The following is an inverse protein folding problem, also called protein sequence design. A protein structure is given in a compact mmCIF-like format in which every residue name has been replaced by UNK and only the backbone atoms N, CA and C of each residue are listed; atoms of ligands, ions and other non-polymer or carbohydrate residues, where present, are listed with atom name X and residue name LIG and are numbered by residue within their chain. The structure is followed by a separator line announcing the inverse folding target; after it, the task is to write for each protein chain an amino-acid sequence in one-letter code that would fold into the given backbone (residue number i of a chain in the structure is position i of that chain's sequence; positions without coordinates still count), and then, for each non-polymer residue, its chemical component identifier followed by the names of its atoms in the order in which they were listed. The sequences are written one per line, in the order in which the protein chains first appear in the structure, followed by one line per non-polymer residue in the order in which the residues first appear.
data_IF_216451683018
#
_entry.id   IF_216451683018
#
_cell.length_a   1.000
_cell.length_b   1.000
_cell.length_c   1.000
_cell.angle_alpha   90.00
_cell.angle_beta   90.00
_cell.angle_gamma   90.00
#
_symmetry.space_group_name_H-M   'P 1'
#
loop_
_entity.id
_entity.type
_entity.pdbx_description
1 polymer ?
#
# COMPACT_ATOMS: atom_id res chain seq x y z
N UNK A 1 -4.57 18.89 6.77
CA UNK A 1 -3.73 19.25 5.37
C UNK A 1 -2.45 17.91 5.49
N UNK A 2 -2.69 17.14 4.40
CA UNK A 2 -1.57 15.94 4.33
C UNK A 2 0.01 17.06 3.83
N UNK A 3 0.82 16.40 4.74
CA UNK A 3 2.35 16.72 4.11
C UNK A 3 2.08 15.88 2.50
N UNK A 4 2.69 16.37 1.78
CA UNK A 4 3.25 16.04 0.35
C UNK A 4 4.70 16.31 -0.22
N UNK A 5 5.17 15.35 0.21
CA UNK A 5 6.46 14.95 -0.17
C UNK A 5 6.86 14.45 -1.22
N UNK A 6 7.65 14.93 -2.03
CA UNK A 6 8.17 14.43 -3.30
C UNK A 6 9.17 13.58 -3.42
N UNK A 7 9.04 12.65 -4.37
CA UNK A 7 10.14 11.62 -4.54
C UNK A 7 11.62 11.58 -3.66
N UNK A 8 11.94 12.78 -4.36
CA UNK A 8 13.24 13.27 -4.18
C UNK A 8 13.39 13.92 -2.50
N UNK A 9 12.36 14.55 -1.85
CA UNK A 9 12.55 14.84 -0.30
C UNK A 9 12.61 14.13 0.30
N UNK A 10 11.57 12.84 0.26
CA UNK A 10 11.97 11.36 0.71
C UNK A 10 13.53 10.53 0.64
N UNK A 11 13.74 10.87 -0.02
CA UNK A 11 15.19 9.94 -0.26
C UNK A 11 16.39 11.46 0.46
N UNK A 12 16.42 12.59 0.19
CA UNK A 12 17.28 13.71 1.23
C UNK A 12 16.90 13.35 2.75
N UNK A 13 15.39 13.21 2.57
CA UNK A 13 15.24 12.98 4.17
C UNK A 13 15.85 11.50 4.87
N UNK A 14 15.42 10.40 3.96
CA UNK A 14 16.16 9.35 4.48
C UNK A 14 17.70 9.39 4.23
N UNK A 15 18.49 10.08 3.67
CA UNK A 15 19.94 9.65 3.32
C UNK A 15 20.36 10.70 4.99
N UNK A 16 19.33 11.63 5.45
CA UNK A 16 20.16 12.64 6.82
C UNK A 16 19.32 11.66 8.05
N UNK A 17 18.24 10.88 7.83
CA UNK A 17 18.21 9.72 8.71
C UNK A 17 19.16 8.89 9.31
N UNK A 18 20.02 8.19 7.90
CA UNK A 18 20.96 7.19 7.80
C UNK A 18 22.17 7.67 8.49
N UNK A 19 22.15 9.25 8.40
CA UNK A 19 23.41 9.81 9.14
C UNK A 19 22.97 10.66 10.52
N UNK A 20 22.33 9.97 10.82
CA UNK A 20 21.80 10.65 12.00
C UNK A 20 21.60 12.02 12.27
N UNK A 21 21.63 12.58 11.35
CA UNK A 21 21.58 14.10 10.74
C UNK A 21 20.03 14.70 11.34
N UNK A 22 20.11 16.30 11.45
CA UNK A 22 18.79 17.04 11.81
C UNK A 22 17.81 16.55 10.68
N UNK A 23 16.73 15.95 10.68
CA UNK A 23 15.65 15.86 9.41
C UNK A 23 14.86 16.75 10.26
N UNK A 24 14.31 17.82 8.43
CA UNK A 24 13.64 18.91 8.28
C UNK A 24 12.35 18.45 8.81
N UNK A 25 12.19 17.33 8.57
CA UNK A 25 10.34 16.92 8.94
C UNK A 25 10.43 16.43 10.12
N UNK A 26 10.21 16.66 11.31
CA UNK A 26 10.07 16.60 12.62
C UNK A 26 9.17 15.34 13.04
N UNK A 27 8.12 15.23 12.60
CA UNK A 27 7.27 14.33 12.31
C UNK A 27 6.67 13.29 11.97
N UNK A 28 7.98 12.63 10.98
CA UNK A 28 7.88 11.53 10.19
C UNK A 28 8.28 10.43 11.55
N UNK A 29 7.74 9.23 11.92
CA UNK A 29 7.90 8.44 13.17
C UNK A 29 8.57 6.89 12.52
N UNK A 30 9.27 6.25 13.42
CA UNK A 30 10.32 5.29 13.01
C UNK A 30 9.02 4.34 14.18
N UNK A 31 8.66 3.51 12.88
CA UNK A 31 7.85 2.21 12.96
C UNK A 31 8.25 1.27 12.46
N UNK A 32 8.21 -0.25 13.34
CA UNK A 32 8.63 -1.49 12.75
C UNK A 32 7.51 -1.66 11.83
N UNK A 33 7.69 -1.88 10.95
CA UNK A 33 6.24 -2.24 9.78
C UNK A 33 6.47 -3.74 8.98
N UNK A 34 8.01 -4.10 9.08
CA UNK A 34 7.23 -5.13 8.91
C UNK A 34 7.56 -6.15 10.24
N UNK A 35 7.58 -5.64 11.18
CA UNK A 35 7.30 -6.16 12.33
C UNK A 35 6.74 -7.72 13.04
N UNK A 36 6.48 -7.67 13.89
CA UNK A 36 5.32 -8.80 15.11
C UNK A 36 3.91 -8.29 15.18
N UNK A 37 3.69 -6.59 14.92
CA UNK A 37 2.66 -5.99 15.39
C UNK A 37 1.28 -6.38 13.97
N UNK A 38 0.46 -6.55 14.29
CA UNK A 38 -0.65 -6.05 12.83
C UNK A 38 -0.79 -4.85 12.96
N UNK A 39 -0.89 -4.27 11.29
CA UNK A 39 -1.37 -2.66 10.99
C UNK A 39 -2.43 -2.50 11.52
N UNK A 40 -3.49 -3.14 11.46
CA UNK A 40 -4.54 -2.29 12.49
C UNK A 40 -4.21 -1.77 14.00
N UNK A 41 -3.26 -2.17 14.69
CA UNK A 41 -2.66 -2.17 16.08
C UNK A 41 -1.54 -1.00 15.91
N UNK A 42 -0.74 -0.93 14.95
CA UNK A 42 -0.13 -0.08 14.48
C UNK A 42 -0.32 1.62 14.13
N UNK A 43 -1.63 1.48 13.38
CA UNK A 43 -2.18 2.37 13.14
C UNK A 43 -3.52 2.96 13.65
N UNK A 44 -4.05 1.95 15.03
CA UNK A 44 -5.12 2.27 15.65
C UNK A 44 -5.71 3.21 16.70
N UNK A 45 -4.18 3.72 16.51
CA UNK A 45 -4.34 4.84 18.05
C UNK A 45 -3.59 5.94 17.43
N UNK A 46 -3.69 6.48 16.02
CA UNK A 46 -3.51 7.49 15.35
C UNK A 46 -5.00 7.97 15.03
N UNK A 47 -5.98 8.44 16.01
CA UNK A 47 -7.07 9.20 16.10
C UNK A 47 -6.92 10.30 14.74
N UNK A 48 -6.23 9.69 13.48
CA UNK A 48 -6.02 10.99 12.79
C UNK A 48 -5.47 9.86 11.40
N UNK A 49 -6.33 10.40 10.43
CA UNK A 49 -5.95 10.09 9.03
C UNK A 49 -4.49 10.75 8.66
N UNK A 50 -3.73 10.48 9.71
CA UNK A 50 -2.53 10.92 9.37
C UNK A 50 -0.94 10.91 9.32
N UNK A 51 -0.85 9.70 9.98
CA UNK A 51 0.75 8.76 10.03
C UNK A 51 0.31 8.36 8.45
N UNK A 52 0.92 8.57 7.17
CA UNK A 52 0.76 8.21 6.33
C UNK A 52 2.58 7.82 5.81
N UNK A 53 3.47 8.97 6.57
CA UNK A 53 4.74 8.53 6.72
C UNK A 53 5.67 7.82 7.79
N UNK A 54 6.20 6.86 7.69
CA UNK A 54 6.99 6.61 8.87
C UNK A 54 8.71 5.55 8.22
N UNK A 55 9.39 5.81 9.20
CA UNK A 55 10.94 5.16 8.86
C UNK A 55 10.81 3.64 9.24
N UNK A 56 11.49 3.09 8.95
CA UNK A 56 11.59 1.34 9.09
C UNK A 56 12.20 1.05 8.70
N UNK A 57 13.18 0.13 9.61
CA UNK A 57 14.57 -0.72 9.52
C UNK A 57 14.30 -1.66 8.98
N UNK A 58 14.64 -2.40 7.67
CA UNK A 58 13.89 -3.81 7.28
C UNK A 58 15.44 -4.83 7.76
N UNK A 59 14.68 -5.81 8.29
CA UNK A 59 15.43 -6.86 8.45
C UNK A 59 16.11 -7.79 7.39
N UNK A 60 16.99 -8.51 7.33
CA UNK A 60 17.27 -9.23 6.68
C UNK A 60 17.47 -10.43 6.65
N UNK A 61 17.06 -11.41 5.41
CA UNK A 61 16.26 -12.64 5.58
C UNK A 61 17.14 -14.02 6.20
N UNK A 62 18.41 -13.44 5.78
CA UNK A 62 19.73 -14.22 6.37
C UNK A 62 21.03 -13.13 6.65
N UNK A 63 21.79 -13.52 7.76
CA UNK A 63 22.83 -12.57 7.93
C UNK A 63 23.95 -12.05 6.74
N UNK A 64 24.26 -12.72 5.94
CA UNK A 64 24.55 -12.09 4.54
C UNK A 64 23.93 -12.39 3.58
N UNK A 65 22.58 -12.29 3.54
CA UNK A 65 21.74 -12.02 2.43
C UNK A 65 21.68 -10.81 2.00
N UNK A 66 20.89 -10.40 0.70
CA UNK A 66 20.68 -9.62 -0.04
C UNK A 66 18.94 -9.31 -0.09
N UNK A 67 18.35 -9.70 1.01
CA UNK A 67 17.19 -10.06 0.26
C UNK A 67 16.15 -9.67 1.77
N UNK A 68 15.49 -8.69 1.74
CA UNK A 68 14.65 -8.12 2.85
C UNK A 68 13.42 -9.08 3.20
N UNK A 69 13.29 -9.75 4.72
CA UNK A 69 12.05 -10.07 5.41
C UNK A 69 11.34 -8.78 5.28
N UNK A 70 10.07 -8.79 4.47
CA UNK A 70 9.00 -8.05 4.11
C UNK A 70 7.54 -8.62 4.55
N UNK A 71 7.45 -9.73 5.64
CA UNK A 71 6.45 -10.55 6.40
C UNK A 71 5.94 -10.19 7.35
N UNK A 72 4.79 -10.24 8.16
CA UNK A 72 4.54 -10.14 8.77
C UNK A 72 3.95 -11.05 9.52
N UNK A 73 3.95 -11.16 10.94
CA UNK A 73 3.91 -12.27 12.31
C UNK A 73 2.64 -13.07 11.80
N UNK A 74 2.36 -14.67 11.67
CA UNK A 74 1.45 -15.64 11.36
C UNK A 74 1.36 -15.81 9.43
N UNK A 75 2.95 -15.59 9.10
CA UNK A 75 3.17 -15.92 7.64
C UNK A 75 2.35 -15.02 6.34
N UNK A 76 1.44 -14.18 6.98
CA UNK A 76 1.27 -13.28 5.28
C UNK A 76 2.14 -12.08 5.45
N UNK A 77 2.45 -12.12 4.21
CA UNK A 77 3.16 -11.37 3.14
C UNK A 77 2.73 -9.98 2.50
N UNK A 78 3.75 -8.56 2.56
CA UNK A 78 3.83 -7.77 1.29
C UNK A 78 4.02 -8.40 -0.21
N UNK A 79 2.96 -8.05 -0.73
CA UNK A 79 3.15 -8.28 -1.90
C UNK A 79 3.57 -7.50 -2.72
N UNK A 80 4.60 -7.76 -3.78
CA UNK A 80 5.34 -6.63 -4.53
C UNK A 80 4.40 -6.55 -5.86
N UNK A 81 4.07 -4.99 -6.19
CA UNK A 81 2.66 -4.66 -6.92
C UNK A 81 3.36 -4.63 -8.35
N UNK A 82 4.36 -3.30 -8.14
CA UNK A 82 5.42 -2.94 -9.56
C UNK A 82 7.02 -3.58 -9.04
N UNK A 83 7.41 -3.20 -10.40
CA UNK A 83 9.17 -2.90 -10.34
C UNK A 83 9.87 -1.93 -9.74
N UNK A 84 10.78 -2.17 -9.26
CA UNK A 84 11.28 -0.89 -8.51
C UNK A 84 11.24 0.44 -9.93
N UNK A 85 11.27 1.38 -9.12
CA UNK A 85 11.82 2.29 -10.35
C UNK A 85 12.55 3.17 -9.72
N UNK A 86 13.40 4.06 -10.28
CA UNK A 86 14.87 4.70 -10.17
C UNK A 86 13.72 6.28 -9.62
N UNK A 87 13.95 6.98 -8.79
CA UNK A 87 14.08 8.42 -8.39
C UNK A 87 15.50 8.88 -8.93
N UNK A 88 14.90 10.39 -9.62
CA UNK A 88 16.42 10.94 -9.96
C UNK A 88 16.09 12.32 -9.30
N UNK A 89 17.24 12.87 -9.19
CA UNK A 89 17.83 14.56 -8.35
C UNK A 89 17.10 15.26 -9.89
N UNK A 90 17.56 16.21 -10.03
CA UNK A 90 16.90 17.54 -10.43
C UNK A 90 18.33 17.27 -11.59
N UNK A 91 19.71 17.16 -11.32
CA UNK A 91 20.95 16.61 -12.12
C UNK A 91 20.74 15.46 -13.16
N UNK A 92 19.85 14.76 -12.98
CA UNK A 92 19.14 13.49 -13.73
C UNK A 92 20.02 12.07 -13.16
N UNK A 93 20.66 11.91 -11.96
CA UNK A 93 21.71 11.12 -10.79
C UNK A 93 20.56 10.20 -10.26
N UNK A 94 20.79 9.18 -9.90
CA UNK A 94 20.12 8.19 -9.60
C UNK A 94 20.07 8.21 -8.10
N UNK A 95 19.50 8.63 -6.97
CA UNK A 95 19.28 8.95 -5.61
C UNK A 95 18.90 8.07 -5.00
N UNK A 96 18.10 6.89 -5.38
CA UNK A 96 17.43 6.10 -4.65
C UNK A 96 16.03 5.26 -5.46
N UNK A 97 15.75 4.56 -5.24
CA UNK A 97 14.37 3.45 -5.72
C UNK A 97 13.26 3.48 -5.22
N UNK A 98 12.06 3.25 -5.63
CA UNK A 98 10.78 3.24 -5.31
C UNK A 98 9.71 2.25 -5.72
N UNK A 99 9.47 1.27 -4.56
CA UNK A 99 8.74 0.23 -4.86
C UNK A 99 7.58 0.18 -4.46
N UNK A 100 6.38 -0.39 -4.42
CA UNK A 100 4.90 -0.79 -4.14
C UNK A 100 5.13 -1.83 -3.81
N UNK A 101 4.35 -1.99 -2.39
CA UNK A 101 3.61 -3.33 -1.98
C UNK A 101 2.43 -2.97 -1.31
N UNK A 102 1.18 -4.26 -1.53
CA UNK A 102 0.44 -4.14 -1.05
C UNK A 102 -0.13 -5.48 -0.14
N UNK A 103 -0.63 -5.30 0.82
CA UNK A 103 -1.36 -6.36 2.03
C UNK A 103 -2.65 -6.63 2.14
N UNK A 104 -3.41 -7.94 1.62
CA UNK A 104 -4.40 -7.89 1.73
C UNK A 104 -5.05 -8.34 3.39
N UNK A 105 -5.74 -7.34 4.14
CA UNK A 105 -6.32 -8.04 5.41
C UNK A 105 -7.37 -9.24 5.14
N UNK A 106 -7.25 -10.31 6.30
CA UNK A 106 -8.18 -11.07 5.97
C UNK A 106 -9.74 -10.76 6.34
N UNK A 107 -10.48 -11.12 5.40
CA UNK A 107 -11.95 -10.94 4.93
C UNK A 107 -12.63 -11.84 5.75
N UNK A 108 -13.54 -12.09 6.40
CA UNK A 108 -14.57 -12.91 6.91
C UNK A 108 -15.39 -13.23 5.35
N UNK A 109 -16.20 -14.45 5.03
CA UNK A 109 -16.94 -14.63 4.01
C UNK A 109 -18.03 -13.83 3.80
N UNK A 110 -18.80 -13.49 4.67
CA UNK A 110 -19.35 -12.70 4.91
C UNK A 110 -19.42 -11.17 4.91
N UNK A 111 -18.16 -10.65 4.90
CA UNK A 111 -17.71 -9.36 4.70
C UNK A 111 -18.12 -8.70 3.40
N UNK A 112 -18.84 -7.86 3.33
CA UNK A 112 -18.72 -7.01 1.62
C UNK A 112 -17.98 -6.37 1.45
N UNK A 113 -16.86 -6.05 2.32
CA UNK A 113 -16.01 -5.24 2.38
C UNK A 113 -14.03 -6.12 2.65
N UNK A 114 -13.66 -5.78 1.39
CA UNK A 114 -11.87 -6.31 1.49
C UNK A 114 -11.22 -5.05 1.70
N UNK A 115 -10.49 -5.34 3.04
CA UNK A 115 -9.57 -4.27 3.36
C UNK A 115 -8.24 -4.47 3.24
N UNK A 116 -7.68 -3.71 2.34
CA UNK A 116 -6.32 -3.71 2.05
C UNK A 116 -5.27 -2.56 2.02
N UNK A 117 -3.90 -3.17 2.56
CA UNK A 117 -2.68 -1.78 2.58
C UNK A 117 -2.08 -1.67 1.55
N UNK A 118 -1.16 -0.31 1.18
CA UNK A 118 -0.03 -0.02 -0.18
C UNK A 118 0.64 0.59 0.42
N UNK A 119 1.46 0.25 0.44
CA UNK A 119 2.88 1.00 0.63
C UNK A 119 4.10 1.25 -0.32
N UNK A 120 4.43 2.52 -0.33
CA UNK A 120 5.22 2.77 -1.35
C UNK A 120 6.67 2.94 -0.25
N UNK A 121 7.32 2.17 -0.47
CA UNK A 121 8.84 1.74 0.09
C UNK A 121 9.87 2.92 -0.57
N UNK A 122 10.49 3.72 -0.09
CA UNK A 122 11.45 4.50 -0.37
C UNK A 122 13.48 3.76 0.16
N UNK A 123 13.84 3.79 -0.78
CA UNK A 123 15.16 3.34 -0.45
C UNK A 123 16.54 4.29 -1.06
N UNK A 124 17.61 4.34 -0.72
CA UNK A 124 19.08 5.06 -1.17
C UNK A 124 19.41 3.48 -2.39
N UNK A 125 20.01 3.94 -3.12
CA UNK A 125 20.69 3.36 -4.07
C UNK A 125 21.93 2.92 -3.48
N UNK A 126 22.30 1.85 -4.27
CA UNK A 126 23.71 1.18 -3.44
C UNK A 126 24.76 1.93 -3.62
N UNK A 127 25.07 2.91 -4.94
CA UNK A 127 26.25 3.49 -4.85
C UNK A 127 26.65 4.36 -3.26
N UNK A 128 25.06 5.07 -3.49
CA UNK A 128 25.38 6.49 -2.16
C UNK A 128 25.04 5.53 -1.16
N UNK A 129 24.55 4.16 -0.86
CA UNK A 129 25.21 3.27 0.56
C UNK A 129 26.14 2.97 0.90
N UNK A 130 27.16 2.38 0.28
CA UNK A 130 28.48 2.16 -0.09
C UNK A 130 29.31 3.28 -0.13
N UNK A 131 29.73 4.74 -0.55
CA UNK A 131 29.61 5.59 -0.24
C UNK A 131 29.92 6.04 1.28
N UNK A 132 29.05 6.00 1.53
CA UNK A 132 28.22 6.34 3.24
C UNK A 132 29.19 5.82 4.07
N UNK A 133 28.80 3.95 4.01
CA UNK A 133 29.70 3.05 4.45
C UNK A 133 31.37 3.38 4.91
N UNK A 134 31.56 3.33 3.30
CA UNK A 134 32.99 3.57 3.29
C UNK A 134 33.26 5.07 3.97
N UNK A 135 32.55 6.10 4.37
CA UNK A 135 33.69 7.39 4.86
C UNK A 135 32.83 6.75 7.05
N UNK A 136 32.17 6.27 6.91
CA UNK A 136 31.84 5.38 8.33
C UNK A 136 30.52 6.46 8.88
N UNK A 137 29.81 7.01 8.02
CA UNK A 137 28.96 7.86 8.23
C UNK A 137 27.04 6.88 8.60
N UNK A 138 27.48 5.86 8.42
CA UNK A 138 26.23 5.46 8.95
C UNK A 138 25.56 4.89 10.30
N UNK A 139 24.65 5.38 10.53
CA UNK A 139 23.79 5.52 11.93
C UNK A 139 22.66 4.28 12.21
N UNK A 140 21.99 4.55 10.93
CA UNK A 140 20.56 3.95 10.98
C UNK A 140 20.69 2.73 9.79
N UNK A 141 21.71 1.85 9.11
CA UNK A 141 21.74 0.82 8.46
C UNK A 141 20.18 0.25 7.81
N UNK A 142 20.34 0.09 7.04
CA UNK A 142 19.08 -0.92 6.05
C UNK A 142 17.63 -0.31 6.14
N UNK A 143 17.55 1.12 6.79
CA UNK A 143 16.59 1.89 6.52
C UNK A 143 15.93 3.05 5.27
N UNK A 144 14.50 2.10 5.44
CA UNK A 144 13.82 2.81 4.18
C UNK A 144 12.58 4.22 4.81
N UNK A 145 12.08 4.90 3.84
CA UNK A 145 10.99 5.53 4.11
C UNK A 145 10.25 4.87 3.61
N UNK A 146 8.86 5.11 4.12
CA UNK A 146 7.51 3.89 3.77
C UNK A 146 6.66 5.35 3.61
N UNK A 147 5.39 5.71 2.63
CA UNK A 147 4.19 5.87 2.24
C UNK A 147 3.33 4.74 2.44
N UNK A 148 2.68 5.03 3.48
CA UNK A 148 1.28 3.71 3.89
C UNK A 148 0.09 4.38 3.20
N UNK A 149 -1.19 3.51 2.98
CA UNK A 149 -2.27 3.70 2.96
C UNK A 149 -3.25 2.73 2.86
N UNK A 150 -4.05 2.82 4.09
CA UNK A 150 -5.46 1.54 3.99
C UNK A 150 -6.48 2.10 2.98
N UNK A 151 -6.96 1.37 2.02
CA UNK A 151 -8.03 1.02 1.51
C UNK A 151 -8.56 -0.45 1.68
N UNK A 152 -10.45 0.61 0.70
CA UNK A 152 -11.35 -0.57 1.46
C UNK A 152 -12.05 -0.75 -0.15
N UNK A 153 -12.10 -2.33 -0.53
CA UNK A 153 -13.03 -2.51 -2.13
C UNK A 153 -13.74 -3.05 -1.24
N UNK A 154 -15.39 -2.88 -2.16
CA UNK A 154 -16.82 -3.65 -2.21
C UNK A 154 -16.67 -4.46 -3.26
N UNK A 155 -16.72 -6.28 -2.40
CA UNK A 155 -17.03 -6.92 -3.14
C UNK A 155 -18.18 -6.96 -4.12
N UNK A 156 -17.89 -6.96 -5.66
CA UNK A 156 -18.75 -6.90 -6.69
C UNK A 156 -19.26 -8.77 -6.92
N UNK A 157 -20.79 -8.68 -6.02
CA UNK A 157 -21.38 -9.79 -6.26
C UNK A 157 -21.66 -10.11 -7.81
N UNK A 158 -20.76 -11.66 -8.18
CA UNK A 158 -21.43 -12.03 -9.26
C UNK A 158 -22.60 -12.78 -9.27
N UNK A 159 -23.62 -12.10 -9.33
CA UNK A 159 -25.29 -12.12 -9.60
C UNK A 159 -25.81 -11.05 -10.39
N UNK A 160 -24.96 -10.98 -11.70
CA UNK A 160 -25.93 -9.97 -12.10
C UNK A 160 -26.48 -10.77 -13.58
N UNK A 161 -27.84 -11.56 -13.19
CA UNK A 161 -28.76 -11.86 -14.09
C UNK A 161 -29.05 -10.95 -14.50
N UNK A 162 -29.71 -10.89 -16.07
CA UNK A 162 -30.02 -9.72 -16.86
C UNK A 162 -31.42 -10.50 -16.77
N UNK A 163 -32.16 -9.81 -15.63
CA UNK A 163 -34.18 -9.49 -15.93
C UNK A 163 -34.14 -8.89 -16.74
N UNK A 164 -34.07 -9.82 -18.33
CA UNK A 164 -34.85 -9.47 -19.06
C UNK A 164 -36.71 -8.78 -18.76
N UNK A 165 -36.61 -7.59 -18.59
CA UNK A 165 -38.52 -7.50 -18.57
C UNK A 165 -38.72 -7.71 -19.72
N UNK A 166 -39.34 -9.11 -19.94
CA UNK A 166 -40.52 -8.71 -21.44
C UNK A 166 -41.74 -7.49 -20.22
N UNK A 167 -42.06 -6.74 -21.49
CA UNK A 167 -43.34 -6.13 -21.07
C UNK A 167 -44.64 -6.65 -21.47
N UNK A 168 -44.92 -7.77 -20.73
CA UNK A 168 -46.48 -8.25 -20.97
C UNK A 168 -47.41 -7.15 -20.64
N UNK A 169 -47.82 -6.39 -21.11
CA UNK A 169 -48.82 -5.62 -21.05
C UNK A 169 -50.43 -6.32 -20.71
N UNK A 170 -51.06 -6.14 -19.95
CA UNK A 170 -52.12 -7.18 -19.64
C UNK A 170 -53.11 -5.99 -20.13
N UNK A 171 -54.31 -6.65 -20.56
CA UNK A 171 -55.62 -6.49 -21.65
C UNK A 171 -56.78 -5.57 -20.65
N UNK A 172 -57.13 -5.01 -21.69
CA UNK A 172 -58.33 -4.48 -22.11
C UNK A 172 -59.34 -5.63 -22.52
N UNK A 173 -60.47 -6.28 -22.08
CA UNK A 173 -61.38 -7.03 -21.81
C UNK A 173 -62.28 -5.78 -22.70
N UNK A 174 -62.73 -6.68 -24.12
CA UNK A 174 -64.97 -6.54 -24.45
C UNK A 174 -65.21 -7.81 -25.10
N UNK A 175 -65.99 -8.61 -24.40
CA UNK A 175 -66.54 -9.67 -24.74
C UNK A 175 -67.67 -9.47 -25.44
N UNK A 176 -68.21 -10.31 -26.67
CA UNK A 176 -69.12 -11.42 -26.39
C UNK A 176 -69.02 -12.50 -27.36
N UNK A 177 -68.80 -14.24 -27.22
CA UNK A 177 -69.77 -15.45 -27.45
C UNK A 177 -70.28 -14.85 -28.97
N UNK A 178 -70.83 -15.95 -29.82
CA UNK A 178 -70.49 -17.11 -29.56
C UNK A 178 -71.41 -18.15 -31.35
N UNK A 179 -70.86 -19.22 -30.90
CA UNK A 179 -71.29 -20.63 -31.64
C UNK A 179 -72.08 -20.51 -33.20
N UNK A 180 -71.57 -21.77 -34.11
CA UNK A 180 -72.09 -22.58 -34.89
C UNK A 180 -72.93 -22.06 -36.09
N UNK A 181 -72.25 -23.53 -37.26
CA UNK A 181 -73.15 -24.03 -37.89
C UNK A 181 -74.53 -23.60 -38.69
N UNK A 182 -74.10 -23.66 -39.91
CA UNK A 182 -75.93 -23.29 -40.58
C UNK A 182 -75.97 -22.94 -42.20
#
# INVERSE_FOLDING_TARGET
MGMNYTDEDLIRCLTKFIRGMPIEYHDIPCIDLYGNKELAELFQNSGNDHVNYLFTQLKRKTIKGKNFNRSIVGGRKWKGRDNSKEILDKERSQIGYRKTFRFDEESSSEDKESVYWIVKEYSLDKITMDLLSEHGEITHEDSVVCFITKKVSLCKNHQDIPITIENVVPNCVSNSSSDHDG
#
